data_IF_259718243566
#
_entry.id   IF_259718243566
#
_cell.length_a   1.000
_cell.length_b   1.000
_cell.length_c   1.000
_cell.angle_alpha   90.00
_cell.angle_beta   90.00
_cell.angle_gamma   90.00
#
_symmetry.space_group_name_H-M   'P 1'
#
loop_
_entity.id
_entity.type
_entity.pdbx_description
1 polymer ?
#
# COMPACT_ATOMS: atom_id res chain seq x y z
N UNK A 1 41.88 13.47 -11.47
CA UNK A 1 40.25 12.29 -11.81
C UNK A 1 39.16 12.68 -11.33
N UNK A 2 38.68 14.32 -10.83
CA UNK A 2 37.69 14.58 -9.58
C UNK A 2 36.94 15.37 -10.60
N UNK A 3 37.24 15.61 -11.61
CA UNK A 3 36.59 16.78 -12.35
C UNK A 3 35.28 16.13 -13.17
N UNK A 4 35.59 14.57 -13.80
CA UNK A 4 34.40 13.86 -14.40
C UNK A 4 33.37 13.39 -13.36
N UNK A 5 33.18 12.79 -12.34
CA UNK A 5 32.43 12.67 -11.19
C UNK A 5 31.60 13.67 -11.06
N UNK A 6 32.19 15.07 -10.88
CA UNK A 6 31.36 15.79 -10.23
C UNK A 6 30.50 16.71 -11.30
N UNK A 7 30.67 16.12 -13.20
CA UNK A 7 29.87 16.66 -14.42
C UNK A 7 28.82 15.61 -13.56
N UNK A 8 28.64 14.44 -13.98
CA UNK A 8 27.99 13.22 -13.77
C UNK A 8 26.90 13.29 -13.08
N UNK A 9 27.09 13.73 -11.71
CA UNK A 9 25.94 14.24 -10.64
C UNK A 9 24.97 15.27 -11.04
N UNK A 10 25.90 15.96 -11.40
CA UNK A 10 25.21 17.04 -11.93
C UNK A 10 24.32 17.06 -13.28
N UNK A 11 24.61 16.02 -14.20
CA UNK A 11 24.10 15.85 -15.38
C UNK A 11 22.67 15.08 -15.05
N UNK A 12 23.11 14.00 -14.09
CA UNK A 12 21.86 13.02 -13.37
C UNK A 12 20.96 14.13 -13.12
N UNK A 13 20.69 15.06 -11.79
CA UNK A 13 20.23 16.00 -11.60
C UNK A 13 19.28 16.52 -12.63
N UNK A 14 20.27 17.13 -13.76
CA UNK A 14 19.07 17.66 -14.62
C UNK A 14 18.32 16.72 -15.62
N UNK A 15 18.80 15.17 -15.49
CA UNK A 15 17.47 14.10 -16.14
C UNK A 15 16.59 14.28 -15.58
N UNK A 16 16.92 13.69 -14.41
CA UNK A 16 15.91 13.66 -13.26
C UNK A 16 14.54 15.11 -13.25
N UNK A 17 15.28 16.11 -13.60
CA UNK A 17 14.37 17.41 -13.84
C UNK A 17 13.62 17.62 -15.38
N UNK A 18 14.32 16.48 -16.27
CA UNK A 18 13.07 16.48 -17.65
C UNK A 18 12.09 15.57 -17.22
N UNK A 19 12.28 14.57 -16.78
CA UNK A 19 11.46 13.64 -16.00
C UNK A 19 11.68 12.18 -17.46
N UNK A 20 12.75 11.97 -18.30
CA UNK A 20 13.04 11.52 -19.62
C UNK A 20 13.39 10.11 -19.06
N UNK A 21 12.37 9.20 -18.94
CA UNK A 21 12.64 7.90 -18.22
C UNK A 21 13.58 6.78 -18.73
N UNK A 22 13.69 6.96 -19.86
CA UNK A 22 14.77 6.37 -21.01
C UNK A 22 16.01 6.83 -20.46
N UNK A 23 16.12 7.85 -20.63
CA UNK A 23 17.55 8.70 -20.40
C UNK A 23 18.08 8.40 -19.25
N UNK A 24 17.61 8.57 -17.94
CA UNK A 24 17.86 8.35 -16.87
C UNK A 24 17.97 6.68 -16.99
N UNK A 25 17.55 5.51 -17.23
CA UNK A 25 17.79 4.49 -17.31
C UNK A 25 19.27 4.36 -17.63
N UNK A 26 19.17 4.58 -19.14
CA UNK A 26 20.32 4.44 -19.72
C UNK A 26 21.81 5.38 -19.11
N UNK A 27 21.60 6.56 -18.84
CA UNK A 27 22.76 7.10 -17.83
C UNK A 27 23.15 6.73 -16.68
N UNK A 28 22.31 6.32 -16.04
CA UNK A 28 22.42 5.29 -14.61
C UNK A 28 23.54 4.12 -15.54
N UNK A 29 23.10 3.27 -16.04
CA UNK A 29 23.46 2.10 -16.66
C UNK A 29 25.21 2.63 -17.32
N UNK A 30 25.38 3.31 -17.89
CA UNK A 30 27.02 4.21 -18.35
C UNK A 30 27.41 3.98 -17.57
N UNK A 31 27.14 5.03 -16.54
CA UNK A 31 27.67 6.06 -15.60
C UNK A 31 28.30 5.06 -14.19
N UNK A 32 27.55 3.81 -13.98
CA UNK A 32 28.63 2.87 -13.21
C UNK A 32 28.88 3.33 -11.93
N UNK A 33 27.85 4.64 -11.14
CA UNK A 33 28.03 4.79 -9.99
C UNK A 33 27.10 4.92 -8.93
N UNK A 34 27.92 4.70 -7.86
CA UNK A 34 26.77 4.64 -6.67
C UNK A 34 25.57 5.42 -6.57
N UNK A 35 26.19 6.60 -6.39
CA UNK A 35 24.93 7.56 -6.06
C UNK A 35 24.01 7.51 -7.43
N UNK A 36 24.67 7.73 -8.17
CA UNK A 36 23.73 7.77 -9.89
C UNK A 36 22.52 6.82 -9.93
N UNK A 37 22.97 5.44 -9.56
CA UNK A 37 21.95 4.22 -9.19
C UNK A 37 21.11 4.46 -8.32
N UNK A 38 21.71 5.16 -6.97
CA UNK A 38 20.42 5.45 -5.74
C UNK A 38 19.36 6.68 -6.74
N UNK A 39 20.07 7.53 -7.41
CA UNK A 39 19.07 8.65 -7.51
C UNK A 39 17.99 8.56 -8.72
N UNK A 40 18.80 7.15 -9.61
CA UNK A 40 17.56 6.59 -10.52
C UNK A 40 16.62 5.91 -9.65
N UNK A 41 17.27 4.95 -8.87
CA UNK A 41 15.85 4.27 -8.36
C UNK A 41 14.91 4.80 -7.72
N UNK A 42 15.46 6.22 -6.74
CA UNK A 42 14.60 6.88 -5.91
C UNK A 42 13.94 7.35 -6.83
N UNK A 43 13.99 8.23 -8.08
CA UNK A 43 13.22 8.65 -9.00
C UNK A 43 12.37 7.29 -10.04
N UNK A 44 12.89 6.79 -9.84
CA UNK A 44 11.52 5.24 -10.61
C UNK A 44 11.13 4.96 -9.35
N UNK A 45 11.11 4.98 -8.19
CA UNK A 45 9.97 4.61 -7.48
C UNK A 45 8.32 5.56 -7.21
N UNK A 46 9.11 6.86 -7.87
CA UNK A 46 8.04 7.86 -7.93
C UNK A 46 6.82 7.48 -8.84
N UNK A 47 6.94 6.49 -9.96
CA UNK A 47 6.58 6.59 -11.05
C UNK A 47 5.25 5.20 -10.92
N UNK A 48 4.79 5.36 -11.63
CA UNK A 48 3.94 3.82 -11.61
C UNK A 48 4.56 2.26 -11.70
N UNK A 49 4.86 1.92 -10.80
CA UNK A 49 6.17 0.90 -10.89
C UNK A 49 5.18 -0.88 -12.02
N UNK A 50 3.72 -0.40 -11.76
CA UNK A 50 2.36 -1.48 -12.19
C UNK A 50 2.27 -1.43 -13.36
N UNK A 51 2.61 -0.28 -14.03
CA UNK A 51 1.60 0.05 -15.45
C UNK A 51 3.29 -0.53 -16.34
N UNK A 52 4.62 -1.12 -15.76
CA UNK A 52 6.24 -1.82 -16.62
C UNK A 52 6.90 -1.83 -16.35
N UNK A 53 6.46 -3.26 -15.74
CA UNK A 53 7.61 -4.35 -15.08
C UNK A 53 9.06 -4.21 -15.63
N UNK A 54 9.26 -3.17 -16.55
CA UNK A 54 10.96 -2.99 -16.55
C UNK A 54 11.33 -1.61 -15.49
N UNK A 55 10.39 -0.73 -15.25
CA UNK A 55 10.35 -0.34 -14.27
C UNK A 55 11.08 -0.72 -12.80
N UNK A 56 10.16 -1.77 -12.32
CA UNK A 56 10.55 -2.31 -11.06
C UNK A 56 12.04 -3.21 -11.05
N UNK A 57 12.01 -3.74 -12.49
CA UNK A 57 13.30 -4.78 -12.57
C UNK A 57 14.53 -3.38 -12.42
N UNK A 58 14.58 -2.28 -13.29
CA UNK A 58 15.31 -1.19 -12.80
C UNK A 58 15.66 -0.72 -11.42
N UNK A 59 14.68 -0.13 -10.97
CA UNK A 59 14.74 -0.22 -9.57
C UNK A 59 15.37 -1.34 -8.65
N UNK A 60 15.15 -2.81 -8.71
CA UNK A 60 16.06 -3.95 -8.04
C UNK A 60 17.65 -3.82 -8.57
N UNK A 61 17.47 -3.63 -10.19
CA UNK A 61 18.70 -3.48 -10.44
C UNK A 61 19.44 -2.26 -10.27
N UNK A 62 19.10 -1.64 -10.11
CA UNK A 62 19.91 0.21 -9.44
C UNK A 62 20.19 -0.29 -8.12
N UNK A 63 19.27 -0.30 -7.34
CA UNK A 63 19.67 -0.66 -5.87
C UNK A 63 20.64 -1.41 -5.42
N UNK A 64 20.54 -3.02 -5.91
CA UNK A 64 21.31 -3.81 -5.89
C UNK A 64 23.07 -3.40 -6.54
N UNK A 65 23.21 -2.85 -7.34
CA UNK A 65 24.33 -1.93 -7.81
C UNK A 65 24.68 -0.88 -7.46
N UNK A 66 23.84 -0.22 -6.83
CA UNK A 66 24.01 0.90 -5.93
C UNK A 66 24.25 0.21 -4.50
N UNK A 67 24.57 -0.96 -3.94
CA UNK A 67 24.70 -1.54 -2.64
C UNK A 67 23.83 -0.56 -1.68
N UNK A 68 22.15 -0.22 -1.90
CA UNK A 68 22.02 0.40 -0.92
C UNK A 68 20.37 -0.91 -0.67
N UNK A 69 20.62 -1.48 -0.20
CA UNK A 69 20.02 -2.75 -0.25
C UNK A 69 18.51 -2.42 1.19
N UNK A 70 19.12 -1.70 2.09
CA UNK A 70 18.04 -0.37 2.86
C UNK A 70 17.06 -0.20 2.48
N UNK A 71 17.32 0.88 1.21
CA UNK A 71 16.41 1.15 -0.01
C UNK A 71 15.52 0.15 -0.42
N UNK A 72 16.28 -0.39 -0.73
CA UNK A 72 15.67 -2.13 -1.68
C UNK A 72 14.36 -2.48 -1.02
N UNK A 73 15.11 -2.97 0.00
CA UNK A 73 13.82 -3.41 1.43
C UNK A 73 12.65 -2.53 1.41
N UNK A 74 12.83 -1.68 1.89
CA UNK A 74 11.82 -0.29 1.77
C UNK A 74 10.79 -0.40 0.61
N UNK A 75 11.41 -0.32 -0.14
CA UNK A 75 10.26 -0.68 -2.15
C UNK A 75 9.95 -2.02 -1.43
N UNK A 76 10.27 -2.86 -0.98
CA UNK A 76 9.63 -4.25 -1.19
C UNK A 76 8.28 -4.05 -0.02
N UNK A 77 8.53 -3.34 0.81
CA UNK A 77 7.55 -3.70 1.96
C UNK A 77 6.73 -2.09 1.35
N UNK A 78 6.74 -1.17 0.60
CA UNK A 78 6.20 -0.02 -0.04
C UNK A 78 5.13 -1.38 -1.16
N UNK A 79 5.91 -1.89 -1.61
CA UNK A 79 4.90 -2.80 -2.99
C UNK A 79 4.33 -4.19 -1.77
N UNK A 80 4.48 -4.58 -0.72
CA UNK A 80 3.67 -5.54 0.01
C UNK A 80 2.21 -4.73 0.77
N UNK A 81 2.64 -3.21 0.66
CA UNK A 81 1.42 -2.45 1.64
C UNK A 81 0.42 -2.21 0.65
N UNK A 82 1.14 -2.08 -1.18
CA UNK A 82 0.22 -1.79 -2.42
C UNK A 82 -0.72 -2.72 -2.63
N UNK A 83 0.13 -3.87 -2.03
CA UNK A 83 -0.87 -5.06 -2.60
C UNK A 83 -2.07 -5.75 -1.94
N UNK A 84 -1.38 -5.27 -0.43
CA UNK A 84 -2.65 -5.19 0.55
C UNK A 84 -3.63 -4.44 0.49
N UNK A 85 -3.21 -3.19 0.56
CA UNK A 85 -4.44 -1.62 0.58
C UNK A 85 -5.17 -1.43 -1.17
N UNK A 86 -4.66 -1.80 -1.58
CA UNK A 86 -5.54 -1.98 -3.31
C UNK A 86 -6.01 -3.10 -4.12
N UNK A 87 -5.44 -4.13 -3.37
CA UNK A 87 -5.53 -5.45 -4.47
C UNK A 87 -5.81 -6.75 -3.40
N UNK A 88 -5.99 -6.41 -1.59
CA UNK A 88 -6.07 -7.25 -0.90
C UNK A 88 -5.35 -8.42 -1.44
N UNK A 89 -4.43 -8.78 -1.87
CA UNK A 89 -3.64 -10.05 -2.19
C UNK A 89 -2.62 -10.05 -1.05
N UNK A 90 -2.68 -10.89 -0.04
CA UNK A 90 -1.90 -11.01 0.87
C UNK A 90 -0.74 -11.92 0.63
N UNK A 91 -1.18 -13.06 -0.31
CA UNK A 91 0.00 -13.96 -1.18
C UNK A 91 1.41 -12.88 -1.57
N UNK A 92 0.95 -11.92 -2.25
CA UNK A 92 2.03 -11.14 -3.11
C UNK A 92 2.34 -9.81 -2.27
N UNK A 93 1.71 -9.79 -1.23
CA UNK A 93 2.42 -8.83 -0.29
C UNK A 93 3.42 -9.71 0.93
N UNK A 94 3.09 -11.29 1.07
CA UNK A 94 3.96 -11.69 2.10
C UNK A 94 4.99 -12.39 0.77
N UNK A 95 5.23 -12.65 -0.02
CA UNK A 95 6.11 -12.62 -0.82
C UNK A 95 7.09 -11.60 -1.31
N UNK A 96 6.51 -10.28 -1.28
CA UNK A 96 7.42 -8.81 -0.94
C UNK A 96 7.65 -8.66 0.25
N UNK A 97 7.19 -8.80 1.23
CA UNK A 97 7.91 -8.74 2.25
C UNK A 97 8.97 -9.86 2.97
N UNK A 98 8.80 -10.77 2.40
CA UNK A 98 10.09 -12.16 2.50
C UNK A 98 11.22 -11.47 1.43
N UNK A 99 11.47 -10.86 0.39
CA UNK A 99 12.06 -10.29 -0.20
C UNK A 99 12.75 -8.75 0.61
N UNK A 100 11.59 -8.02 1.11
CA UNK A 100 12.13 -7.01 1.77
C UNK A 100 12.94 -7.69 2.90
N UNK A 101 12.99 -8.04 3.97
CA UNK A 101 13.68 -9.01 4.86
C UNK A 101 14.71 -9.59 4.29
N UNK A 102 14.97 -10.31 3.26
CA UNK A 102 16.31 -11.03 2.94
C UNK A 102 16.95 -9.57 2.45
N UNK A 103 16.55 -8.35 1.88
CA UNK A 103 17.66 -7.02 1.38
C UNK A 103 17.96 -6.52 2.89
N UNK A 104 16.86 -6.44 3.78
CA UNK A 104 17.36 -5.89 5.55
C UNK A 104 18.15 -6.33 6.10
N UNK A 105 18.76 -7.84 5.95
CA UNK A 105 19.18 -8.70 6.87
C UNK A 105 20.66 -8.75 6.22
N UNK A 106 20.83 -8.50 4.82
CA UNK A 106 21.99 -7.99 4.00
C UNK A 106 22.50 -6.70 4.07
N UNK A 107 21.56 -5.85 4.09
CA UNK A 107 22.12 -4.40 4.69
C UNK A 107 23.24 -4.05 4.99
N UNK A 108 24.23 -3.34 4.76
CA UNK A 108 25.22 -2.69 5.69
C UNK A 108 24.48 -1.49 6.22
N UNK A 109 23.83 -1.58 7.41
CA UNK A 109 23.29 -0.08 8.57
C UNK A 109 24.76 0.75 8.93
N UNK A 110 24.60 1.63 9.06
CA UNK A 110 25.50 2.27 10.17
C UNK A 110 25.18 2.03 11.35
N UNK A 111 24.03 1.88 11.74
CA UNK A 111 23.51 1.16 13.05
C UNK A 111 22.81 -0.32 13.25
N UNK A 112 23.33 -1.27 13.95
CA UNK A 112 22.99 -2.75 14.01
C UNK A 112 21.89 -3.07 14.16
N UNK A 113 21.33 -2.53 15.91
CA UNK A 113 20.38 -1.79 16.46
C UNK A 113 18.74 -1.54 15.68
N UNK A 114 19.31 -0.85 15.05
CA UNK A 114 18.32 -0.09 13.96
C UNK A 114 17.64 -1.35 12.79
N UNK A 115 18.88 -1.76 12.73
CA UNK A 115 18.81 -2.95 11.33
C UNK A 115 17.98 -4.47 12.01
N UNK A 116 18.07 -4.67 13.19
CA UNK A 116 17.58 -5.70 14.20
C UNK A 116 15.75 -5.08 14.53
N UNK A 117 15.46 -4.17 14.75
CA UNK A 117 14.54 -2.70 14.73
C UNK A 117 14.16 -3.32 13.63
N UNK A 118 14.25 -3.23 12.58
CA UNK A 118 13.65 -3.41 11.21
C UNK A 118 13.43 -4.86 10.53
N UNK A 119 14.32 -5.73 10.90
CA UNK A 119 13.99 -6.91 10.94
C UNK A 119 12.77 -7.75 11.76
N UNK A 120 12.62 -7.11 12.79
CA UNK A 120 11.90 -7.32 14.16
C UNK A 120 10.20 -7.28 13.29
N UNK A 121 10.34 -5.47 13.14
CA UNK A 121 9.22 -5.08 12.69
C UNK A 121 8.75 -5.89 10.99
N UNK A 122 9.76 -6.45 10.36
CA UNK A 122 9.22 -6.82 8.91
C UNK A 122 8.50 -8.55 9.38
N UNK A 123 9.66 -9.18 10.46
CA UNK A 123 9.17 -10.68 10.90
C UNK A 123 7.69 -10.20 11.29
N UNK A 124 7.23 -9.61 12.37
CA UNK A 124 5.78 -9.39 13.01
C UNK A 124 4.63 -9.05 11.36
N UNK A 125 5.07 -8.21 10.75
CA UNK A 125 3.97 -8.15 9.10
C UNK A 125 4.50 -9.42 8.66
N UNK A 126 5.31 -10.32 8.33
CA UNK A 126 4.88 -11.04 7.65
C UNK A 126 3.82 -12.51 8.92
N UNK A 127 4.02 -12.38 9.56
CA UNK A 127 3.51 -13.37 10.70
C UNK A 127 1.96 -12.99 11.10
N UNK A 128 1.56 -12.08 10.78
CA UNK A 128 0.35 -11.55 10.89
C UNK A 128 -0.63 -11.73 9.29
N UNK A 129 0.21 -11.59 8.16
CA UNK A 129 -0.17 -12.12 6.99
C UNK A 129 -0.20 -13.50 7.09
N UNK A 130 0.78 -13.99 7.32
CA UNK A 130 0.62 -15.49 7.17
C UNK A 130 -0.54 -16.34 7.82
N UNK A 131 -1.04 -15.73 9.04
CA UNK A 131 -1.96 -16.24 9.92
C UNK A 131 -3.43 -16.00 9.13
N UNK A 132 -3.52 -14.61 8.80
CA UNK A 132 -4.89 -14.56 8.07
C UNK A 132 -4.48 -15.24 6.61
N UNK A 133 -3.92 -15.55 5.69
CA UNK A 133 -3.71 -16.39 4.93
C UNK A 133 -4.06 -17.46 5.31
N UNK A 134 -3.45 -18.26 6.36
CA UNK A 134 -3.92 -19.49 6.79
C UNK A 134 -5.44 -19.82 7.41
N UNK A 135 -6.07 -18.59 7.80
CA UNK A 135 -7.18 -18.31 8.55
C UNK A 135 -8.23 -18.95 7.13
N UNK A 136 -7.86 -18.16 6.18
CA UNK A 136 -8.86 -18.12 4.84
C UNK A 136 -8.74 -19.12 4.37
N UNK A 137 -7.39 -20.00 4.09
CA UNK A 137 -7.48 -21.36 2.99
C UNK A 137 -8.22 -22.21 4.60
N UNK A 138 -7.86 -22.56 5.55
CA UNK A 138 -8.77 -23.08 6.30
C UNK A 138 -10.21 -23.29 6.77
N UNK A 139 -10.93 -21.67 6.33
CA UNK A 139 -12.30 -21.97 6.09
C UNK A 139 -12.98 -22.82 5.40
N UNK A 140 -12.59 -23.25 4.44
CA UNK A 140 -13.31 -24.63 3.90
C UNK A 140 -12.59 -26.00 4.49
N UNK A 141 -11.93 -25.72 5.12
CA UNK A 141 -12.21 -27.36 6.22
C UNK A 141 -12.57 -27.36 7.75
N UNK A 142 -12.26 -25.88 8.40
CA UNK A 142 -12.51 -25.51 9.67
C UNK A 142 -12.89 -24.37 9.77
N UNK A 143 -14.43 -23.62 9.52
CA UNK A 143 -14.69 -22.44 9.13
C UNK A 143 -14.45 -21.81 10.46
N UNK A 144 -14.87 -22.56 12.17
CA UNK A 144 -15.13 -22.62 13.17
C UNK A 144 -13.84 -22.05 13.88
N UNK A 145 -12.33 -22.49 13.71
CA UNK A 145 -11.18 -22.69 14.06
C UNK A 145 -10.95 -21.43 12.73
N UNK A 146 -11.12 -21.32 11.55
CA UNK A 146 -11.08 -20.52 11.00
C UNK A 146 -11.26 -18.96 11.41
N UNK A 147 -12.56 -18.46 11.83
CA UNK A 147 -13.21 -17.89 13.05
C UNK A 147 -12.22 -17.23 13.69
N UNK A 148 -12.37 -18.36 14.53
CA UNK A 148 -11.43 -18.08 15.99
C UNK A 148 -9.86 -17.27 15.74
N UNK A 149 -9.67 -17.82 14.70
CA UNK A 149 -8.09 -16.87 13.98
C UNK A 149 -8.08 -15.38 14.01
N UNK A 150 -9.42 -15.51 13.32
CA UNK A 150 -9.51 -14.16 12.64
C UNK A 150 -9.61 -12.99 14.14
N UNK A 151 -10.37 -14.18 14.53
CA UNK A 151 -10.52 -13.00 16.04
C UNK A 151 -10.07 -12.72 16.88
N UNK A 152 -8.96 -13.50 17.18
CA UNK A 152 -7.74 -13.65 18.07
C UNK A 152 -6.47 -12.25 16.90
N UNK A 153 -6.82 -12.57 15.71
CA UNK A 153 -6.07 -11.40 14.98
C UNK A 153 -6.65 -10.17 15.32
N UNK A 154 -7.85 -9.98 15.57
CA UNK A 154 -8.26 -8.58 16.07
C UNK A 154 -7.53 -7.97 17.58
N UNK A 155 -7.10 -8.67 17.81
CA UNK A 155 -6.56 -8.70 18.97
C UNK A 155 -4.83 -8.31 19.42
N UNK A 156 -4.26 -8.64 18.38
CA UNK A 156 -3.01 -8.33 17.91
C UNK A 156 -2.76 -6.24 17.77
N UNK A 157 -1.16 -6.44 18.31
CA UNK A 157 -0.85 -5.11 18.20
C UNK A 157 -0.25 -4.63 16.04
N UNK A 158 -0.59 -3.61 16.26
CA UNK A 158 -0.30 -3.43 14.59
C UNK A 158 -0.83 -3.59 13.75
N UNK A 159 -2.20 -4.46 13.84
CA UNK A 159 -2.83 -5.51 12.76
C UNK A 159 -3.10 -3.89 11.77
N UNK A 160 -3.62 -3.39 12.08
CA UNK A 160 -4.22 -2.05 11.31
C UNK A 160 -3.09 -1.60 10.63
N UNK A 161 -2.09 -1.73 10.79
CA UNK A 161 -0.74 -1.40 9.86
C UNK A 161 -0.45 -2.42 8.47
N UNK A 162 -0.27 -3.42 8.98
CA UNK A 162 -0.20 -4.98 8.45
C UNK A 162 -1.17 -4.92 7.32
N UNK A 163 -2.54 -5.39 7.97
CA UNK A 163 -3.70 -6.05 7.39
C UNK A 163 -4.74 -5.04 7.57
N UNK A 164 -5.49 -5.24 6.73
CA UNK A 164 -6.70 -3.70 6.72
C UNK A 164 -7.71 -4.93 7.36
N UNK A 165 -8.04 -3.82 8.88
CA UNK A 165 -9.04 -4.62 10.10
C UNK A 165 -10.31 -4.69 8.98
N UNK A 166 -10.71 -4.04 7.90
CA UNK A 166 -11.92 -4.31 7.19
C UNK A 166 -12.05 -5.46 6.51
N UNK A 167 -10.78 -6.18 5.93
CA UNK A 167 -10.91 -7.69 5.46
C UNK A 167 -11.29 -8.68 6.35
N UNK A 168 -10.72 -8.49 7.52
CA UNK A 168 -10.77 -9.54 8.70
C UNK A 168 -12.05 -9.47 9.35
N UNK A 169 -12.66 -7.97 9.41
CA UNK A 169 -14.07 -7.95 10.14
C UNK A 169 -14.67 -8.34 9.25
N UNK A 170 -14.78 -8.02 7.55
CA UNK A 170 -15.44 -8.63 6.66
C UNK A 170 -16.15 -9.92 6.35
N UNK A 171 -14.55 -11.00 6.18
CA UNK A 171 -14.83 -12.14 6.66
C UNK A 171 -15.18 -12.85 7.72
N UNK A 172 -15.28 -12.05 9.32
CA UNK A 172 -16.04 -12.41 9.90
C UNK A 172 -17.99 -12.46 9.74
N UNK A 173 -18.27 -11.04 9.15
CA UNK A 173 -19.77 -10.57 8.52
C UNK A 173 -19.90 -11.59 7.53
N UNK A 174 -19.00 -12.30 6.97
CA UNK A 174 -19.86 -12.65 5.58
C UNK A 174 -19.67 -14.90 6.43
N UNK A 175 -19.11 -15.01 7.34
CA UNK A 175 -18.73 -16.53 8.52
C UNK A 175 -20.14 -16.26 8.97
N UNK A 176 -20.52 -15.05 9.92
CA UNK A 176 -21.76 -15.01 10.87
C UNK A 176 -23.18 -15.23 10.36
N UNK A 177 -23.01 -14.53 8.39
CA UNK A 177 -24.48 -14.46 7.84
C UNK A 177 -24.37 -16.06 7.30
N UNK A 178 -23.25 -16.42 7.07
CA UNK A 178 -23.41 -17.89 6.73
C UNK A 178 -24.19 -19.08 7.93
N UNK A 179 -23.89 -18.85 8.88
CA UNK A 179 -24.32 -19.47 10.33
C UNK A 179 -25.80 -19.02 10.53
N UNK A 180 -26.54 -18.05 9.56
CA UNK A 180 -27.87 -17.29 10.65
C UNK A 180 -27.49 -16.40 11.29
N UNK A 181 -26.27 -16.46 11.86
CA UNK A 181 -26.15 -15.56 13.36
C UNK A 181 -26.41 -13.94 13.50
N UNK A 182 -27.75 -13.37 12.51
CA UNK A 182 -27.72 -12.20 11.86
C UNK A 182 -26.97 -11.10 13.26
N UNK A 183 -27.43 -11.13 14.55
CA UNK A 183 -26.96 -10.41 15.36
C UNK A 183 -25.31 -10.61 15.46
N UNK A 184 -24.90 -11.25 15.26
CA UNK A 184 -23.46 -11.17 15.64
C UNK A 184 -22.73 -10.51 14.37
N UNK A 185 -23.22 -11.18 13.13
CA UNK A 185 -22.86 -10.44 12.05
C UNK A 185 -23.17 -8.93 11.51
N UNK A 186 -24.01 -8.50 13.05
CA UNK A 186 -24.48 -6.87 12.48
C UNK A 186 -23.58 -6.51 13.61
N UNK A 187 -23.01 -7.02 14.62
CA UNK A 187 -21.98 -6.63 15.71
C UNK A 187 -20.37 -6.07 15.12
N UNK A 188 -20.48 -6.81 14.54
CA UNK A 188 -18.84 -6.87 13.23
C UNK A 188 -19.35 -5.52 11.83
N UNK A 189 -20.27 -5.24 11.88
CA UNK A 189 -20.68 -4.09 10.77
C UNK A 189 -20.59 -2.93 11.88
N UNK A 190 -21.28 -2.84 12.90
CA UNK A 190 -21.23 -1.32 13.74
C UNK A 190 -20.07 -1.52 14.39
N UNK A 191 -19.35 -2.48 14.76
CA UNK A 191 -17.73 -2.20 15.05
C UNK A 191 -16.81 -1.64 14.06
N UNK A 192 -16.68 -2.51 12.52
CA UNK A 192 -16.23 -2.07 11.36
C UNK A 192 -16.84 -0.78 11.14
N UNK A 193 -17.84 0.22 11.54
CA UNK A 193 -18.21 1.66 11.15
C UNK A 193 -17.78 2.40 12.68
N UNK A 194 -17.33 1.56 13.58
CA UNK A 194 -16.45 2.65 14.37
C UNK A 194 -14.87 2.93 14.49
N UNK A 195 -14.51 1.37 14.11
CA UNK A 195 -12.82 1.93 13.89
C UNK A 195 -12.89 2.26 12.65
N UNK A 196 -13.45 1.86 10.92
CA UNK A 196 -13.50 2.68 10.13
C UNK A 196 -14.29 4.03 10.05
N UNK A 197 -14.28 4.58 10.60
CA UNK A 197 -15.51 5.87 10.32
C UNK A 197 -15.70 6.40 8.38
N UNK A 198 -14.65 6.18 8.14
CA UNK A 198 -14.04 7.59 7.05
C UNK A 198 -14.16 6.26 5.86
N UNK A 199 -14.39 5.12 5.77
CA UNK A 199 -14.20 4.11 4.46
C UNK A 199 -15.56 3.69 4.48
N UNK A 200 -16.01 3.31 2.52
CA UNK A 200 -17.13 3.02 2.10
C UNK A 200 -17.27 1.64 2.70
N UNK A 201 -18.32 0.92 3.36
CA UNK A 201 -18.33 -0.30 4.16
C UNK A 201 -18.25 -1.07 2.92
N UNK A 202 -18.89 -1.02 1.20
CA UNK A 202 -18.75 -1.56 0.18
C UNK A 202 -17.58 -2.34 -0.20
N UNK A 203 -16.65 -1.57 0.49
CA UNK A 203 -15.50 -1.69 0.11
C UNK A 203 -14.63 -2.92 0.69
N UNK A 204 -14.94 -3.99 1.71
CA UNK A 204 -15.02 -4.49 2.60
C UNK A 204 -15.83 -5.68 2.82
N UNK A 205 -17.39 -5.14 2.79
CA UNK A 205 -18.35 -6.51 2.58
C UNK A 205 -19.21 -5.71 1.75
N UNK A 206 -19.92 -6.94 0.52
CA UNK A 206 -20.27 -6.24 -0.75
C UNK A 206 -21.54 -5.80 0.11
N UNK A 207 -22.96 -4.86 -0.63
CA UNK A 207 -24.12 -4.86 -0.26
C UNK A 207 -25.20 -5.61 -0.29
N UNK A 208 -24.77 -6.73 -0.68
CA UNK A 208 -26.33 -7.84 -1.06
C UNK A 208 -25.45 -8.11 0.67
N UNK A 209 -24.56 -8.39 1.05
CA UNK A 209 -24.13 -9.31 2.95
C UNK A 209 -25.08 -7.80 3.63
N UNK A 210 -24.35 -6.61 3.60
CA UNK A 210 -25.24 -5.90 4.26
C UNK A 210 -26.61 -6.02 4.88
N UNK A 211 -27.14 -6.13 3.50
CA UNK A 211 -28.69 -6.02 3.02
C UNK A 211 -29.27 -7.54 3.97
N UNK A 212 -28.56 -8.26 3.48
CA UNK A 212 -29.14 -9.79 4.02
C UNK A 212 -28.81 -9.56 5.65
N UNK A 213 -27.92 -9.19 6.61
CA UNK A 213 -27.95 -8.84 7.49
C UNK A 213 -28.86 -7.99 8.30
N UNK A 214 -29.40 -6.76 7.64
CA UNK A 214 -30.88 -5.63 7.68
C UNK A 214 -31.98 -6.58 7.68
N UNK A 215 -31.83 -7.27 6.79
CA UNK A 215 -33.15 -8.09 6.55
C UNK A 215 -33.42 -9.13 7.51
N UNK A 216 -32.39 -9.92 8.24
CA UNK A 216 -32.41 -10.93 8.79
C UNK A 216 -32.99 -10.53 10.04
N UNK A 217 -32.73 -9.13 10.11
CA UNK A 217 -32.96 -8.57 11.81
C UNK A 217 -34.13 -7.74 12.04
N UNK A 218 -34.68 -7.53 10.61
CA UNK A 218 -35.66 -6.90 10.58
C UNK A 218 -35.68 -5.54 10.71
N UNK A 219 -34.26 -5.04 10.55
CA UNK A 219 -34.19 -3.80 10.58
C UNK A 219 -34.09 -2.45 9.58
N UNK A 220 -34.87 -1.76 9.61
CA UNK A 220 -35.05 -1.00 7.65
C UNK A 220 -33.87 -0.84 7.26
N UNK A 221 -33.22 -0.86 5.99
CA UNK A 221 -32.56 -0.08 5.36
C UNK A 221 -32.49 1.07 5.06
N UNK A 222 -31.82 2.03 6.74
CA UNK A 222 -31.90 3.30 5.80
C UNK A 222 -31.22 3.74 5.07
N UNK A 223 -32.01 4.62 3.75
CA UNK A 223 -31.71 4.96 2.66
C UNK A 223 -30.42 5.72 2.77
N UNK A 224 -29.75 5.92 3.75
CA UNK A 224 -28.54 6.81 3.92
C UNK A 224 -27.17 6.38 3.25
N UNK A 225 -26.99 5.34 2.02
CA UNK A 225 -25.51 5.85 1.69
C UNK A 225 -25.68 6.76 0.29
N UNK A 226 -25.57 7.89 0.76
CA UNK A 226 -25.67 9.14 0.11
C UNK A 226 -24.34 8.68 -0.53
N UNK A 227 -23.79 8.55 -1.69
CA UNK A 227 -22.22 8.65 -2.27
C UNK A 227 -21.92 9.79 -1.74
N UNK A 228 -20.77 10.04 -0.67
CA UNK A 228 -19.65 11.13 0.12
C UNK A 228 -19.35 11.37 -1.17
N UNK A 229 -19.30 12.39 -1.49
CA UNK A 229 -19.16 12.86 -2.93
C UNK A 229 -17.03 12.92 -2.32
N UNK A 230 -16.60 12.05 -3.64
CA UNK A 230 -15.21 12.38 -3.25
C UNK A 230 -15.07 13.85 -3.76
N UNK A 231 -14.18 14.09 -2.60
CA UNK A 231 -13.40 15.33 -2.44
C UNK A 231 -12.06 14.88 -3.52
N UNK A 232 -11.99 15.47 -4.51
CA UNK A 232 -11.23 15.06 -5.69
C UNK A 232 -10.38 16.57 -5.13
N UNK A 233 -9.47 16.22 -4.74
CA UNK A 233 -8.79 17.60 -4.74
C UNK A 233 -7.84 17.51 -6.07
N UNK A 234 -8.36 18.27 -6.98
CA UNK A 234 -8.05 18.75 -8.49
C UNK A 234 -7.67 20.07 -8.17
N UNK A 235 -6.35 20.15 -8.29
CA UNK A 235 -5.81 21.68 -8.59
C UNK A 235 -5.97 21.85 -10.06
N UNK A 236 -7.60 22.65 -10.22
CA UNK A 236 -7.36 23.28 -11.84
C UNK A 236 -7.63 24.86 -11.71
N UNK A 237 -6.59 25.30 -12.08
CA UNK A 237 -6.79 26.48 -12.91
C UNK A 237 -7.73 28.01 -12.23
N UNK A 238 -6.83 28.66 -11.86
CA UNK A 238 -6.71 30.25 -11.26
C UNK A 238 -6.73 30.76 -13.10
N UNK A 239 -8.37 31.16 -13.80
CA UNK A 239 -8.37 31.85 -14.55
C UNK A 239 -7.78 33.53 -14.21
N UNK A 240 -6.84 34.01 -15.50
CA UNK A 240 -6.44 34.96 -15.13
C UNK A 240 -7.46 35.73 -15.97
N UNK A 241 -8.06 36.51 -14.69
CA UNK A 241 -9.26 37.62 -14.86
C UNK A 241 -8.24 39.04 -16.11
N UNK A 242 -8.51 39.36 -17.73
CA UNK A 242 -8.15 40.53 -18.68
C UNK A 242 -8.87 41.46 -17.92
N UNK A 243 -7.94 42.67 -17.49
CA UNK A 243 -9.20 43.96 -17.38
C UNK A 243 -8.83 44.42 -18.68
N UNK A 244 -9.83 44.34 -18.89
CA UNK A 244 -10.15 45.41 -20.44
C UNK A 244 -10.48 46.87 -18.94
N UNK A 245 -9.39 47.64 -19.99
CA UNK A 245 -9.58 49.38 -19.81
C UNK A 245 -10.50 50.19 -20.12
N UNK A 246 -11.71 50.20 -20.28
CA UNK A 246 -12.16 51.11 -21.13
C UNK A 246 -12.28 52.42 -20.84
N UNK A 247 -11.70 52.93 -21.91
CA UNK A 247 -11.40 54.27 -21.56
C UNK A 247 -13.18 55.10 -22.62
N UNK A 248 -13.57 55.92 -21.57
CA UNK A 248 -14.64 57.01 -21.40
C UNK A 248 -13.90 58.31 -22.29
N UNK A 249 -15.13 59.17 -22.75
CA UNK A 249 -14.25 60.30 -23.12
C UNK A 249 -14.75 61.57 -22.49
N UNK A 250 -14.58 62.69 -22.38
CA UNK A 250 -15.13 63.70 -22.21
C UNK A 250 -14.39 64.96 -21.71
#
# INVERSE_FOLDING_TARGET
>A
KYTQAGNKLKAMRALLKSGDTEKIVFFAGVSRQREIYIMAANYLQTLDCRKDPEIMKNIISFYTKGRALDLLAGFYDACAQVEVDEFQNYEKALGALTEAYKCMSKAKTRSPVEQENKLAHLQSKMTLVKRFIQARRLYSEDPKEATRQCELLLGEPDLDTTIRLGDVLGFLVDHHLQMQEFQMAYRYLEDMRKKIPCVNLNYYVNQQTVEAVHRGLGIPLGRNTAPERLRHNSVEDKEIEEVADEAEPS
#
